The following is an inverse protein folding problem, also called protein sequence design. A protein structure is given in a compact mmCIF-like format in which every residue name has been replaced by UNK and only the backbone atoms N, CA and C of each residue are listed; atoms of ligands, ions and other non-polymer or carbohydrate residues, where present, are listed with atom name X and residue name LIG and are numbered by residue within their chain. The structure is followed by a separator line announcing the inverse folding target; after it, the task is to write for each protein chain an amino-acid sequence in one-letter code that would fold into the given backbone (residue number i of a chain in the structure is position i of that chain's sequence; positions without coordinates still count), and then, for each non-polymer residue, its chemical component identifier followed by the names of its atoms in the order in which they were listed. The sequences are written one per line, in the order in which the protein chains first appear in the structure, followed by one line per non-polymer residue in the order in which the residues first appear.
data_IF_308588349778
#
_entry.id   IF_308588349778
#
_cell.length_a   1.000
_cell.length_b   1.000
_cell.length_c   1.000
_cell.angle_alpha   90.00
_cell.angle_beta   90.00
_cell.angle_gamma   90.00
#
_symmetry.space_group_name_H-M   'P 1'
#
loop_
_entity.id
_entity.type
_entity.pdbx_description
1 polymer ?
#
# COMPACT_ATOMS: atom_id res chain seq x y z
N UNK A 1 26.10 -19.29 -10.08
CA UNK A 1 25.05 -18.08 -9.89
C UNK A 1 24.68 -18.27 -8.73
N UNK A 2 24.45 -19.01 -8.41
CA UNK A 2 23.40 -19.61 -6.84
C UNK A 2 24.31 -19.33 -5.85
N UNK A 3 25.82 -19.27 -5.86
CA UNK A 3 26.70 -18.99 -4.47
C UNK A 3 26.68 -17.68 -4.33
N UNK A 4 26.81 -16.76 -5.49
CA UNK A 4 25.91 -15.18 -4.86
C UNK A 4 25.07 -14.30 -4.29
N UNK A 5 24.07 -15.14 -4.73
CA UNK A 5 22.66 -14.57 -3.80
C UNK A 5 22.60 -14.52 -2.22
N UNK A 6 23.10 -15.94 -1.98
CA UNK A 6 22.73 -16.24 -0.38
C UNK A 6 24.03 -15.01 0.19
N UNK A 7 24.92 -14.24 -0.01
CA UNK A 7 25.33 -13.75 0.81
C UNK A 7 24.91 -11.89 0.72
N UNK A 8 24.00 -11.95 -0.28
CA UNK A 8 23.77 -10.14 -0.34
C UNK A 8 22.49 -10.27 0.85
N UNK A 9 21.96 -11.67 0.59
CA UNK A 9 20.96 -11.52 2.36
C UNK A 9 21.03 -11.96 3.64
N UNK A 10 22.25 -12.06 4.14
CA UNK A 10 22.41 -13.29 5.28
C UNK A 10 22.43 -12.27 6.59
N UNK A 11 22.37 -11.11 6.00
CA UNK A 11 21.84 -10.51 7.39
C UNK A 11 20.56 -9.95 7.46
N UNK A 12 19.48 -10.21 6.04
CA UNK A 12 18.10 -9.81 6.69
C UNK A 12 17.42 -10.64 7.14
N UNK A 13 16.54 -10.09 8.05
CA UNK A 13 15.74 -10.98 8.37
C UNK A 13 14.09 -10.53 7.91
N UNK A 14 12.99 -11.61 7.36
CA UNK A 14 12.18 -11.15 7.03
C UNK A 14 10.62 -11.46 7.89
N UNK A 15 10.13 -10.65 8.34
CA UNK A 15 8.97 -11.03 9.52
C UNK A 15 7.74 -10.63 8.70
N UNK A 16 6.59 -11.45 8.86
CA UNK A 16 5.32 -10.90 8.83
C UNK A 16 4.37 -11.06 10.29
N UNK A 17 3.13 -10.16 10.07
CA UNK A 17 2.10 -9.72 10.95
C UNK A 17 0.98 -10.30 10.25
N UNK A 18 0.00 -10.32 10.83
CA UNK A 18 -1.70 -11.20 10.36
C UNK A 18 -2.45 -10.70 9.12
N UNK A 19 -1.62 -9.39 8.25
CA UNK A 19 -2.47 -9.12 7.19
C UNK A 19 -2.84 -9.68 6.43
N UNK A 20 -1.88 -10.48 5.49
CA UNK A 20 -1.67 -11.03 4.61
C UNK A 20 -0.35 -11.87 4.56
N UNK A 21 -0.39 -12.77 4.84
CA UNK A 21 0.37 -14.23 5.32
C UNK A 21 1.03 -14.60 4.13
N UNK A 22 0.21 -15.16 2.79
CA UNK A 22 0.25 -15.09 1.89
C UNK A 22 1.41 -14.35 1.08
N UNK A 23 1.25 -12.95 0.68
CA UNK A 23 2.00 -12.21 0.15
C UNK A 23 2.87 -12.13 0.72
N UNK A 24 3.48 -12.58 2.27
CA UNK A 24 4.61 -12.43 3.05
C UNK A 24 5.52 -13.72 2.35
N UNK A 25 4.36 -14.95 2.54
CA UNK A 25 5.39 -15.87 1.70
C UNK A 25 5.45 -15.69 0.67
N UNK A 26 4.59 -15.13 -0.40
CA UNK A 26 5.50 -15.21 -1.77
C UNK A 26 6.67 -14.68 -2.03
N UNK A 27 6.62 -13.52 -1.28
CA UNK A 27 7.80 -12.65 -1.33
C UNK A 27 9.04 -13.25 -0.61
N UNK A 28 9.12 -14.04 0.95
CA UNK A 28 10.19 -14.82 1.05
C UNK A 28 10.57 -15.60 0.13
N UNK A 29 9.49 -16.48 -0.42
CA UNK A 29 10.02 -17.60 -1.58
C UNK A 29 10.61 -16.88 -3.02
N UNK A 30 10.08 -16.26 -3.01
CA UNK A 30 10.79 -15.33 -4.62
C UNK A 30 12.34 -14.25 -3.96
N UNK A 31 12.71 -14.48 -2.83
CA UNK A 31 13.40 -13.65 -2.65
C UNK A 31 14.65 -14.89 -1.99
N UNK A 32 13.88 -16.18 -1.66
CA UNK A 32 15.11 -17.50 -1.26
C UNK A 32 15.35 -17.12 0.11
N UNK A 33 14.27 -17.03 0.56
CA UNK A 33 14.57 -17.02 2.72
C UNK A 33 13.46 -17.29 3.12
N UNK A 34 13.94 -17.48 3.98
CA UNK A 34 12.69 -18.16 5.41
C UNK A 34 12.13 -16.95 6.06
N UNK A 35 10.61 -16.52 6.22
CA UNK A 35 10.14 -16.21 7.20
C UNK A 35 10.54 -16.19 8.63
N UNK A 36 11.19 -15.20 8.98
CA UNK A 36 11.48 -15.46 11.17
C UNK A 36 10.19 -15.56 11.56
N UNK A 37 10.32 -16.53 12.81
CA UNK A 37 10.10 -17.42 13.16
C UNK A 37 9.29 -16.12 14.47
N UNK A 38 8.22 -15.93 14.76
CA UNK A 38 7.15 -14.62 14.87
C UNK A 38 5.95 -15.47 15.23
N UNK A 39 5.03 -14.97 16.48
CA UNK A 39 3.53 -15.31 16.77
C UNK A 39 2.74 -14.17 16.77
N UNK A 40 1.97 -13.89 15.92
CA UNK A 40 1.40 -12.54 16.73
C UNK A 40 -0.51 -12.75 16.60
N UNK A 41 -1.02 -12.62 18.01
CA UNK A 41 -2.04 -12.89 18.72
C UNK A 41 -2.94 -11.85 18.97
N UNK A 42 -3.89 -12.30 19.99
CA UNK A 42 -4.79 -11.68 20.38
C UNK A 42 -4.68 -12.42 22.23
N UNK A 43 -4.64 -11.01 23.06
CA UNK A 43 -5.70 -12.18 24.02
C UNK A 43 -7.09 -11.94 24.14
N UNK A 44 -7.73 -12.58 25.32
CA UNK A 44 -9.40 -12.64 25.11
C UNK A 44 -10.18 -11.66 25.10
N UNK A 45 -9.52 -10.14 25.74
CA UNK A 45 -9.58 -8.83 25.81
C UNK A 45 -10.19 -7.78 24.30
N UNK A 46 -9.00 -8.51 23.52
CA UNK A 46 -8.80 -8.03 22.08
C UNK A 46 -7.26 -7.19 22.38
N UNK A 47 -6.61 -7.42 23.15
CA UNK A 47 -4.89 -7.03 22.84
C UNK A 47 -4.57 -7.88 22.37
N UNK A 48 -3.49 -6.97 21.09
CA UNK A 48 -2.31 -7.80 20.69
C UNK A 48 -0.87 -8.12 21.49
N UNK A 49 -0.54 -9.89 21.54
CA UNK A 49 0.53 -9.75 21.71
C UNK A 49 1.42 -10.43 20.48
N UNK A 50 2.41 -10.28 20.63
CA UNK A 50 3.68 -10.30 19.83
C UNK A 50 4.67 -11.07 20.37
N UNK A 51 5.07 -12.29 19.87
CA UNK A 51 6.15 -13.44 20.41
C UNK A 51 7.33 -13.11 19.24
N UNK A 52 8.84 -13.20 19.22
CA UNK A 52 9.75 -13.28 18.18
C UNK A 52 10.43 -14.84 18.99
N UNK A 53 10.51 -16.00 18.31
CA UNK A 53 11.40 -16.65 18.19
C UNK A 53 12.27 -16.96 17.86
N UNK A 54 13.26 -16.28 17.40
CA UNK A 54 14.72 -16.19 17.47
C UNK A 54 15.34 -15.08 17.51
N UNK A 55 16.70 -14.86 17.24
CA UNK A 55 17.45 -13.75 17.68
C UNK A 55 17.31 -12.99 16.03
N UNK A 56 17.42 -11.18 16.73
CA UNK A 56 17.47 -10.16 15.42
C UNK A 56 18.12 -9.68 15.75
N UNK A 57 19.34 -9.69 16.58
CA UNK A 57 20.19 -9.04 17.23
C UNK A 57 20.97 -8.61 15.42
N UNK A 58 21.68 -7.00 15.84
CA UNK A 58 22.13 -6.78 14.97
C UNK A 58 21.67 -6.95 13.06
N UNK A 59 20.14 -7.60 13.12
CA UNK A 59 19.86 -7.85 11.63
C UNK A 59 19.05 -7.02 10.94
N UNK A 60 19.04 -7.06 9.78
CA UNK A 60 18.44 -5.94 9.39
C UNK A 60 16.86 -6.39 9.24
N UNK A 61 15.93 -5.82 9.78
CA UNK A 61 14.52 -6.42 9.86
C UNK A 61 13.64 -6.41 8.87
N UNK A 62 12.60 -6.79 7.79
CA UNK A 62 12.22 -6.28 7.21
C UNK A 62 10.29 -6.55 7.80
N UNK A 63 9.44 -6.22 8.24
CA UNK A 63 8.37 -6.39 8.97
C UNK A 63 7.41 -6.59 7.57
N UNK A 64 6.51 -7.56 7.12
CA UNK A 64 5.35 -6.96 6.21
C UNK A 64 4.27 -7.06 6.88
N UNK A 65 3.17 -5.98 6.75
CA UNK A 65 2.02 -5.79 7.26
C UNK A 65 1.59 -4.36 6.89
N UNK A 66 0.40 -4.54 5.48
CA UNK A 66 -0.58 -4.12 5.29
C UNK A 66 -1.62 -2.94 6.81
N UNK A 67 -1.48 -2.04 6.91
CA UNK A 67 -2.54 -1.41 7.27
C UNK A 67 -3.46 -1.17 6.68
N UNK A 68 -4.70 -2.23 5.73
CA UNK A 68 -5.91 -2.18 5.59
C UNK A 68 -6.81 -2.63 6.17
N UNK A 69 -8.25 -3.12 6.22
CA UNK A 69 -9.06 -3.65 7.34
C UNK A 69 -8.45 -5.11 8.04
N UNK A 70 -8.68 -5.44 8.79
CA UNK A 70 -9.27 -4.30 9.97
C UNK A 70 -7.87 -3.50 10.35
N UNK A 71 -8.02 -1.75 9.77
CA UNK A 71 -7.10 -0.87 10.01
C UNK A 71 -6.29 -0.82 11.35
N UNK A 72 -6.99 -0.90 12.27
CA UNK A 72 -6.61 -0.17 13.59
C UNK A 72 -6.01 -1.25 14.08
N UNK A 73 -6.19 -2.91 14.04
CA UNK A 73 -6.04 -3.93 14.58
C UNK A 73 -4.18 -4.54 13.99
N UNK A 74 -4.37 -4.39 12.46
CA UNK A 74 -2.76 -4.30 11.44
C UNK A 74 -2.04 -3.34 12.10
N UNK A 75 -2.10 -2.05 12.15
CA UNK A 75 -1.38 -0.73 12.41
C UNK A 75 -0.77 -0.77 13.95
N UNK A 76 -1.56 -1.52 14.74
CA UNK A 76 -1.13 -1.86 16.05
C UNK A 76 -0.23 -3.17 16.53
N UNK A 77 -0.41 -4.29 15.47
CA UNK A 77 0.41 -5.52 15.02
C UNK A 77 1.28 -4.95 14.54
N UNK A 78 1.43 -4.24 13.96
CA UNK A 78 2.60 -3.50 13.20
C UNK A 78 3.46 -2.73 14.06
N UNK A 79 3.10 -1.54 14.83
CA UNK A 79 3.89 -0.62 16.16
C UNK A 79 4.42 -2.01 17.13
N UNK A 80 3.70 -2.70 17.20
CA UNK A 80 4.22 -3.79 18.97
C UNK A 80 4.75 -4.66 18.25
N UNK A 81 5.02 -4.99 16.90
CA UNK A 81 6.18 -6.01 16.19
C UNK A 81 7.63 -4.93 16.08
N UNK A 82 7.16 -4.31 15.82
CA UNK A 82 8.34 -2.95 15.41
C UNK A 82 8.96 -2.48 16.98
N UNK A 83 8.57 -2.39 18.12
CA UNK A 83 8.84 -2.51 19.54
C UNK A 83 9.54 -3.43 20.10
N UNK A 84 8.68 -4.71 19.49
CA UNK A 84 9.29 -5.91 20.31
C UNK A 84 10.90 -5.98 19.33
N UNK A 85 11.25 -5.71 17.81
CA UNK A 85 12.15 -5.87 17.32
C UNK A 85 13.34 -4.74 17.76
N UNK A 86 13.14 -3.73 18.03
CA UNK A 86 13.92 -2.27 19.00
C UNK A 86 13.91 -3.11 20.11
N UNK A 87 13.46 -3.88 21.10
CA UNK A 87 13.98 -3.98 22.54
C UNK A 87 14.66 -5.25 22.01
N UNK A 88 14.57 -6.39 21.43
CA UNK A 88 15.30 -7.55 20.83
C UNK A 88 16.98 -7.11 20.17
N UNK A 89 17.26 -5.37 19.79
CA UNK A 89 18.57 -5.40 19.44
C UNK A 89 18.39 -5.72 18.13
N UNK A 90 17.51 -5.21 16.88
CA UNK A 90 17.61 -5.60 15.43
C UNK A 90 18.47 -3.99 14.91
N UNK A 91 19.54 -4.57 14.27
CA UNK A 91 20.83 -3.41 13.69
C UNK A 91 19.85 -2.36 12.78
N UNK A 92 18.92 -2.88 12.13
CA UNK A 92 17.19 -1.82 11.29
C UNK A 92 16.25 -2.09 11.47
N UNK A 93 15.32 -1.72 11.25
CA UNK A 93 13.81 -2.34 11.24
C UNK A 93 12.77 -1.47 9.79
N UNK A 94 12.75 -1.99 9.26
CA UNK A 94 12.22 -1.60 7.70
C UNK A 94 10.79 -2.08 7.95
N UNK A 95 9.77 -1.32 7.84
CA UNK A 95 8.55 -1.44 7.71
C UNK A 95 7.95 -1.67 6.31
N UNK A 96 7.26 -3.01 5.69
CA UNK A 96 6.88 -3.01 4.39
C UNK A 96 5.57 -2.74 4.07
N UNK A 97 5.06 -1.90 4.00
CA UNK A 97 3.51 -1.44 3.81
C UNK A 97 3.01 -1.49 2.78
N UNK A 98 2.30 -2.48 2.32
CA UNK A 98 2.09 -2.75 0.65
C UNK A 98 0.92 -1.89 0.63
N UNK A 99 0.02 -1.68 1.73
CA UNK A 99 -1.41 -0.97 1.52
C UNK A 99 -0.82 0.15 3.17
N UNK A 100 -1.39 1.72 2.67
CA UNK A 100 -0.92 2.43 3.75
C UNK A 100 -2.22 3.07 4.47
N UNK A 101 -2.58 2.31 5.85
CA UNK A 101 -4.23 2.89 5.85
C UNK A 101 -4.20 4.15 6.47
N UNK A 102 -5.36 4.65 6.27
CA UNK A 102 -5.44 6.44 6.57
C UNK A 102 -4.85 7.31 5.73
N UNK A 103 -4.09 6.92 4.33
CA UNK A 103 -3.83 7.69 3.42
C UNK A 103 -4.89 8.96 3.16
N UNK A 104 -6.23 8.40 2.97
CA UNK A 104 -7.17 9.24 2.41
C UNK A 104 -7.48 10.74 3.35
N UNK A 105 -6.59 10.57 4.52
CA UNK A 105 -6.64 11.45 5.96
C UNK A 105 -5.35 12.75 5.33
N UNK A 106 -4.76 12.72 4.32
CA UNK A 106 -3.76 13.52 4.07
C UNK A 106 -3.52 14.69 4.09
N UNK A 107 -4.60 15.49 4.40
CA UNK A 107 -4.79 17.06 4.59
C UNK A 107 -5.72 17.32 5.16
N UNK A 108 -6.07 18.26 5.55
CA UNK A 108 -7.44 19.23 6.04
C UNK A 108 -8.29 19.09 5.27
N UNK A 109 -9.31 18.71 5.25
CA UNK A 109 -10.55 19.38 3.66
C UNK A 109 -11.76 20.23 4.15
N UNK A 110 -12.11 20.13 5.56
CA UNK A 110 -12.70 21.28 6.04
C UNK A 110 -11.79 21.37 7.31
N UNK A 111 -12.31 22.68 8.26
CA UNK A 111 -11.68 23.09 9.37
C UNK A 111 -11.75 22.59 10.04
N UNK A 112 -11.10 22.14 11.57
CA UNK A 112 -10.60 21.50 12.38
C UNK A 112 -10.20 19.88 12.14
N UNK A 113 -10.68 19.67 10.81
CA UNK A 113 -10.19 18.44 10.55
C UNK A 113 -8.48 17.62 10.76
N UNK A 114 -8.37 16.38 11.17
CA UNK A 114 -7.09 15.80 11.53
C UNK A 114 -6.31 15.39 10.44
N UNK A 115 -5.38 14.79 10.35
CA UNK A 115 -4.09 14.81 9.33
C UNK A 115 -3.95 13.55 9.45
N UNK A 116 -4.52 12.51 9.27
CA UNK A 116 -4.20 11.06 10.15
C UNK A 116 -3.06 10.09 9.36
N UNK A 117 -2.92 10.49 8.17
CA UNK A 117 -1.66 9.93 7.58
C UNK A 117 -0.47 10.42 8.22
N UNK A 118 -0.46 11.50 8.38
CA UNK A 118 0.97 12.36 9.29
C UNK A 118 0.79 11.40 10.39
N UNK A 119 -0.55 11.64 11.50
CA UNK A 119 -0.63 10.77 12.84
C UNK A 119 0.45 9.68 12.66
N UNK A 120 0.13 8.53 11.66
CA UNK A 120 0.25 7.03 11.41
C UNK A 120 2.02 7.40 11.47
N UNK A 121 2.34 8.02 10.57
CA UNK A 121 3.44 8.40 10.07
C UNK A 121 4.71 8.76 11.56
N UNK A 122 3.76 9.58 12.32
CA UNK A 122 4.54 9.81 13.54
C UNK A 122 4.65 8.38 14.17
N UNK A 123 3.71 7.76 14.65
CA UNK A 123 3.60 6.42 15.51
C UNK A 123 4.49 5.75 14.86
N UNK A 124 4.62 5.20 13.21
CA UNK A 124 5.64 4.28 13.23
C UNK A 124 7.39 4.68 13.52
N UNK A 125 7.41 6.07 13.23
CA UNK A 125 8.74 6.33 13.84
C UNK A 125 9.04 6.56 15.12
N UNK A 126 7.87 7.22 16.15
CA UNK A 126 7.86 6.90 17.15
C UNK A 126 8.59 5.52 17.84
N UNK A 127 7.42 4.43 17.41
CA UNK A 127 8.24 2.76 17.73
C UNK A 127 9.04 2.43 17.28
N UNK A 128 10.09 3.42 15.91
CA UNK A 128 11.40 3.02 15.90
C UNK A 128 11.53 2.46 14.60
N UNK A 129 10.75 2.66 13.58
CA UNK A 129 10.64 2.28 12.54
C UNK A 129 11.85 3.47 11.71
N UNK A 130 13.05 2.96 10.98
CA UNK A 130 14.16 3.49 10.23
C UNK A 130 14.18 3.11 9.04
N UNK A 131 12.57 2.76 7.80
CA UNK A 131 12.50 2.71 7.07
C UNK A 131 11.44 2.41 6.41
N UNK A 132 10.32 3.41 5.54
CA UNK A 132 9.09 2.59 4.95
C UNK A 132 9.21 2.31 3.80
N UNK A 133 8.98 1.17 2.98
CA UNK A 133 8.79 0.88 1.64
C UNK A 133 7.21 0.26 1.65
N UNK A 134 6.26 1.28 0.70
CA UNK A 134 4.79 1.17 0.42
C UNK A 134 5.07 1.43 -1.29
N UNK A 135 3.13 0.78 -1.55
CA UNK A 135 2.91 1.14 -2.67
C UNK A 135 1.85 2.05 -2.83
N UNK A 136 1.71 2.33 -4.25
CA UNK A 136 0.60 3.40 -4.07
C UNK A 136 0.18 4.02 -3.08
N UNK A 137 0.95 5.16 -3.07
CA UNK A 137 0.01 6.22 -1.88
C UNK A 137 -1.00 6.61 -2.35
N UNK A 138 -1.69 7.04 -1.33
CA UNK A 138 -2.94 7.73 -1.81
C UNK A 138 -2.80 9.35 -2.83
N UNK A 139 -1.65 9.79 -1.48
CA UNK A 139 -1.27 11.40 -2.79
C UNK A 139 0.34 11.07 -2.23
N UNK A 140 1.23 11.31 -3.41
CA UNK A 140 2.51 11.37 -3.21
C UNK A 140 3.32 12.07 -2.35
N UNK A 141 2.74 13.25 -1.84
CA UNK A 141 3.20 14.31 -0.82
C UNK A 141 3.38 13.43 0.85
N UNK A 142 2.93 11.76 0.87
CA UNK A 142 2.53 11.34 2.42
C UNK A 142 3.96 11.03 2.40
N UNK A 143 5.00 10.80 1.78
CA UNK A 143 6.58 10.67 1.64
C UNK A 143 7.31 11.58 2.62
N UNK A 144 6.46 12.95 2.32
CA UNK A 144 7.24 14.25 2.76
C UNK A 144 6.81 14.44 4.20
N UNK A 145 5.89 13.46 5.23
CA UNK A 145 5.28 13.42 6.34
C UNK A 145 6.18 12.59 7.28
N UNK A 146 7.09 11.49 6.69
CA UNK A 146 8.54 10.89 7.56
C UNK A 146 10.23 11.74 7.36
N UNK A 147 10.29 11.97 8.28
CA UNK A 147 11.69 12.19 8.51
C UNK A 147 12.52 11.11 8.45
N UNK A 148 11.93 10.23 7.75
CA UNK A 148 12.60 8.62 7.42
C UNK A 148 12.95 8.51 6.21
N UNK A 149 13.65 7.58 5.21
CA UNK A 149 13.41 6.99 4.13
C UNK A 149 12.22 6.47 4.28
N UNK A 150 11.41 7.19 2.86
CA UNK A 150 10.26 6.36 2.46
C UNK A 150 10.35 5.56 0.70
N UNK A 151 10.50 4.47 0.52
CA UNK A 151 10.44 3.60 -1.16
C UNK A 151 8.57 3.67 -1.28
N UNK A 152 8.47 4.73 -1.96
CA UNK A 152 7.23 4.61 -2.50
C UNK A 152 7.22 3.97 -4.09
N UNK A 153 6.40 2.80 -3.94
CA UNK A 153 7.09 2.02 -5.39
C UNK A 153 5.53 2.03 -5.89
N UNK A 154 5.52 2.09 -6.85
CA UNK A 154 4.44 2.44 -8.16
C UNK A 154 3.93 0.92 -8.54
N UNK A 155 2.75 0.76 -8.71
CA UNK A 155 1.95 -0.80 -9.26
C UNK A 155 1.56 -0.98 -10.70
N UNK A 156 1.50 0.52 -11.19
CA UNK A 156 1.06 0.58 -12.47
C UNK A 156 2.41 0.00 -13.68
N UNK A 157 3.19 -0.01 -13.36
CA UNK A 157 4.16 -0.76 -14.48
C UNK A 157 3.70 -2.10 -14.88
N UNK A 158 3.70 -3.02 -13.07
CA UNK A 158 2.92 -4.19 -13.23
C UNK A 158 1.72 -4.13 -13.82
N UNK A 159 0.68 -3.48 -13.34
CA UNK A 159 -0.40 -3.78 -14.01
C UNK A 159 -0.47 -3.00 -15.83
N UNK A 160 0.01 -2.39 -16.00
CA UNK A 160 0.49 -1.76 -17.25
C UNK A 160 0.71 -3.57 -18.26
N UNK A 161 1.72 -3.96 -18.27
CA UNK A 161 2.05 -5.25 -18.61
C UNK A 161 1.44 -6.63 -18.11
N UNK A 162 0.48 -6.54 -17.42
CA UNK A 162 -0.55 -7.07 -17.35
C UNK A 162 -1.60 -7.29 -17.98
N UNK A 163 -1.84 -5.90 -18.67
CA UNK A 163 -3.11 -6.02 -19.44
C UNK A 163 -2.40 -5.70 -20.41
N UNK A 164 -1.57 -5.75 -21.21
CA UNK A 164 -0.04 -5.74 -22.73
C UNK A 164 -0.92 -7.39 -22.95
N UNK A 165 -0.04 -7.94 -22.10
CA UNK A 165 -0.42 -9.43 -22.30
C UNK A 165 -1.56 -9.92 -22.64
N UNK A 166 -3.11 -9.42 -22.56
CA UNK A 166 -3.98 -10.19 -22.53
C UNK A 166 -4.31 -9.46 -23.97
N UNK A 167 -3.64 -9.06 -25.10
CA UNK A 167 -3.69 -8.38 -26.43
C UNK A 167 -5.59 -7.79 -26.63
N UNK A 168 -5.65 -7.06 -25.71
CA UNK A 168 -7.10 -6.90 -25.63
C UNK A 168 -7.51 -5.83 -27.02
N UNK A 169 -8.42 -5.28 -27.44
CA UNK A 169 -8.32 -5.04 -28.85
C UNK A 169 -9.35 -3.43 -28.47
N UNK A 170 -8.81 -2.39 -29.18
CA UNK A 170 -10.21 -1.07 -28.94
C UNK A 170 -10.25 -0.70 -27.05
N UNK A 171 -9.14 -0.96 -26.34
CA UNK A 171 -8.97 -0.25 -24.92
C UNK A 171 -9.02 0.88 -24.86
N UNK A 172 -9.46 1.46 -23.82
CA UNK A 172 -9.59 2.72 -23.25
C UNK A 172 -9.20 2.72 -21.70
N UNK A 173 -8.70 3.88 -21.02
CA UNK A 173 -8.18 3.18 -19.64
C UNK A 173 -9.33 4.64 -19.27
N UNK A 174 -10.32 4.60 -18.29
CA UNK A 174 -10.97 5.05 -17.80
C UNK A 174 -10.36 5.52 -16.36
N UNK A 175 -10.46 7.13 -15.77
CA UNK A 175 -10.31 7.48 -14.76
C UNK A 175 -11.65 7.49 -13.70
N UNK A 176 -11.78 6.77 -13.03
CA UNK A 176 -12.95 7.27 -12.23
C UNK A 176 -13.75 8.51 -11.34
N UNK A 177 -12.61 9.42 -11.51
CA UNK A 177 -12.49 10.90 -11.27
C UNK A 177 -11.47 10.93 -11.28
N UNK A 178 -11.21 13.18 -10.99
CA UNK A 178 -10.31 14.17 -11.69
C UNK A 178 -9.19 13.61 -11.02
N UNK A 179 -8.97 13.15 -9.38
CA UNK A 179 -7.71 13.00 -9.13
C UNK A 179 -6.82 11.48 -9.58
N UNK A 180 -7.36 10.63 -10.15
CA UNK A 180 -6.77 9.83 -10.74
C UNK A 180 -6.59 9.80 -12.20
N UNK A 181 -6.94 10.85 -12.83
CA UNK A 181 -6.56 11.53 -14.28
C UNK A 181 -5.03 11.10 -14.80
N UNK A 182 -4.32 11.73 -13.62
CA UNK A 182 -2.59 11.64 -14.01
C UNK A 182 -2.08 10.18 -14.16
N UNK A 183 -2.14 9.26 -13.12
CA UNK A 183 -2.67 7.99 -13.15
C UNK A 183 -3.11 7.07 -14.90
N UNK A 184 -4.60 7.64 -14.80
CA UNK A 184 -4.96 6.75 -16.30
C UNK A 184 -4.21 7.36 -17.29
N UNK A 185 -3.69 8.84 -17.51
CA UNK A 185 -2.93 9.23 -18.91
C UNK A 185 -1.75 8.50 -19.12
N UNK A 186 -0.91 8.09 -17.78
CA UNK A 186 0.26 7.87 -17.93
C UNK A 186 -0.05 5.72 -18.25
N UNK A 187 -1.01 5.29 -17.88
CA UNK A 187 -0.99 3.85 -18.52
C UNK A 187 -1.66 3.98 -19.66
N UNK A 188 -2.22 4.99 -20.21
CA UNK A 188 -2.91 5.08 -21.39
C UNK A 188 -1.55 5.10 -22.68
N UNK A 189 -0.62 5.99 -22.38
CA UNK A 189 0.41 6.11 -23.50
C UNK A 189 1.54 5.11 -22.98
N UNK A 190 1.31 4.51 -21.87
CA UNK A 190 2.06 2.90 -21.87
C UNK A 190 1.77 2.22 -22.95
N UNK A 191 0.27 2.19 -22.61
CA UNK A 191 -0.67 1.23 -23.76
C UNK A 191 -0.73 1.62 -25.31
N UNK A 192 -0.66 3.12 -25.50
CA UNK A 192 -0.92 3.68 -26.85
C UNK A 192 -2.07 3.67 -27.16
N UNK A 193 -2.90 4.19 -26.09
CA UNK A 193 -4.61 4.39 -26.36
C UNK A 193 -5.17 5.41 -25.42
N UNK A 194 -6.40 5.50 -25.66
CA UNK A 194 -7.02 7.07 -25.12
C UNK A 194 -7.29 6.60 -24.22
N UNK A 195 -7.84 7.56 -23.24
CA UNK A 195 -8.31 7.78 -21.97
C UNK A 195 -9.84 8.61 -22.13
N UNK A 196 -10.23 8.21 -21.55
CA UNK A 196 -11.98 8.11 -20.66
C UNK A 196 -11.78 9.17 -19.03
N UNK A 197 -12.86 9.91 -18.75
CA UNK A 197 -12.88 10.78 -17.21
C UNK A 197 -14.40 11.08 -17.18
N UNK A 198 -14.78 10.29 -16.00
CA UNK A 198 -15.66 10.37 -15.16
C UNK A 198 -15.93 11.63 -14.28
N UNK A 199 -16.63 12.53 -15.25
CA UNK A 199 -16.72 13.63 -14.58
C UNK A 199 -18.10 13.85 -13.35
N UNK A 200 -17.68 13.43 -11.81
CA UNK A 200 -18.96 13.67 -10.81
C UNK A 200 -19.40 15.10 -10.58
N UNK A 201 -20.52 15.68 -10.98
CA UNK A 201 -20.90 16.79 -10.29
C UNK A 201 -22.05 16.65 -9.61
N UNK A 202 -21.84 17.07 -8.14
CA UNK A 202 -22.99 17.69 -7.41
C UNK A 202 -23.25 18.75 -7.10
N UNK A 203 -24.45 19.06 -8.40
CA UNK A 203 -24.93 20.74 -8.29
C UNK A 203 -25.59 21.20 -6.90
N UNK A 204 -25.88 20.41 -6.00
CA UNK A 204 -26.47 20.81 -4.66
C UNK A 204 -26.17 19.87 -3.78
N UNK A 205 -26.33 19.87 -2.29
CA UNK A 205 -26.69 19.13 -1.04
C UNK A 205 -27.87 18.73 -1.74
N UNK A 206 -27.83 17.35 -1.32
CA UNK A 206 -28.96 16.25 -1.29
C UNK A 206 -29.54 15.98 -2.79
N UNK A 207 -29.09 16.49 -4.08
CA UNK A 207 -29.38 16.04 -5.05
C UNK A 207 -28.89 15.01 -5.41
N UNK A 208 -29.28 14.08 -6.65
CA UNK A 208 -28.67 13.28 -7.45
C UNK A 208 -27.35 13.51 -8.01
N UNK A 209 -26.59 12.61 -7.94
CA UNK A 209 -24.75 13.09 -8.48
C UNK A 209 -25.20 12.72 -9.86
N UNK A 210 -24.86 13.80 -10.87
CA UNK A 210 -24.56 13.94 -12.41
C UNK A 210 -23.13 13.18 -12.85
N UNK A 211 -23.51 12.25 -13.35
CA UNK A 211 -22.22 11.43 -13.90
C UNK A 211 -22.50 11.94 -15.29
N UNK A 212 -21.48 12.61 -16.16
CA UNK A 212 -20.66 12.89 -17.29
C UNK A 212 -19.89 11.67 -17.87
N UNK A 213 -19.41 11.15 -19.10
CA UNK A 213 -18.26 10.64 -19.37
C UNK A 213 -17.80 11.80 -20.33
N UNK A 214 -16.60 12.20 -20.51
CA UNK A 214 -15.64 12.64 -21.47
C UNK A 214 -14.73 11.81 -21.82
N UNK A 215 -14.78 11.05 -22.87
CA UNK A 215 -14.23 10.69 -24.19
C UNK A 215 -15.37 9.44 -24.40
N UNK A 216 -15.21 9.01 -25.49
CA UNK A 216 -15.69 7.39 -26.08
C UNK A 216 -15.01 6.41 -25.73
N UNK A 217 -16.54 5.78 -25.08
CA UNK A 217 -16.34 4.48 -24.61
C UNK A 217 -17.02 3.38 -24.78
N UNK A 218 -17.83 4.11 -26.13
CA UNK A 218 -18.48 3.28 -26.66
C UNK A 218 -18.57 1.84 -27.42
N UNK A 219 -18.53 0.64 -26.73
CA UNK A 219 -18.51 -0.83 -27.93
C UNK A 219 -16.68 -0.89 -27.68
N UNK A 220 -16.14 -0.55 -26.88
CA UNK A 220 -15.00 -0.24 -26.04
C UNK A 220 -14.49 -1.05 -24.91
N UNK A 221 -13.55 -2.07 -24.74
CA UNK A 221 -12.47 -2.64 -23.50
C UNK A 221 -12.54 -1.20 -22.67
N UNK A 222 -13.32 -1.17 -21.55
CA UNK A 222 -12.46 -0.21 -20.66
C UNK A 222 -11.60 -0.67 -18.65
N UNK A 223 -10.21 -0.40 -19.06
CA UNK A 223 -9.91 -0.22 -17.86
C UNK A 223 -10.29 0.83 -16.83
N UNK A 224 -10.56 0.44 -15.68
CA UNK A 224 -10.93 1.63 -14.67
C UNK A 224 -10.07 2.00 -14.04
N UNK A 225 -8.91 2.62 -13.58
CA UNK A 225 -7.64 2.56 -12.70
C UNK A 225 -7.93 3.66 -11.53
N UNK A 226 -7.83 3.09 -10.29
CA UNK A 226 -7.95 3.67 -9.37
C UNK A 226 -6.27 3.27 -8.63
N UNK A 227 -6.33 4.21 -7.19
CA UNK A 227 -5.59 3.71 -6.05
C UNK A 227 -6.17 2.78 -5.68
N UNK A 228 -7.01 3.02 -5.11
CA UNK A 228 -7.78 1.81 -4.31
C UNK A 228 -9.33 1.51 -4.68
N UNK A 229 -9.71 0.26 -4.42
CA UNK A 229 -11.16 -0.08 -4.24
C UNK A 229 -11.74 -0.48 -3.13
N UNK A 230 -12.27 0.38 -2.43
CA UNK A 230 -13.37 0.12 -1.01
C UNK A 230 -14.72 -0.57 -1.19
N UNK A 231 -15.60 -0.04 -1.70
CA UNK A 231 -16.88 -0.66 -1.88
C UNK A 231 -17.13 -0.66 -2.96
N UNK A 232 -16.35 -0.31 -4.00
CA UNK A 232 -16.85 -0.13 -5.42
C UNK A 232 -17.57 0.76 -5.73
N UNK A 233 -18.81 1.57 -4.94
CA UNK A 233 -19.35 2.61 -5.31
C UNK A 233 -19.04 3.95 -6.51
N UNK A 234 -17.73 3.43 -6.36
CA UNK A 234 -17.58 4.65 -7.36
C UNK A 234 -17.54 3.86 -8.82
N UNK A 235 -17.50 2.70 -8.83
CA UNK A 235 -17.23 1.91 -10.06
C UNK A 235 -18.88 1.16 -10.36
N UNK A 236 -19.09 0.90 -9.84
CA UNK A 236 -20.45 0.34 -10.03
C UNK A 236 -21.54 1.39 -10.07
N UNK A 237 -21.48 2.41 -10.20
CA UNK A 237 -22.65 3.54 -10.55
C UNK A 237 -22.09 4.46 -11.90
#
# INVERSE_FOLDING_TARGET
YIHMETKAFSNMKLFACNSHPELAKEIADLMGVELGKATVSKFSDGEISVSIWESVRDKDVFIIQSTGNPVNDNLMELLIMVDAMKRASAGSINAVIPYYGYARQDRKAKARDPITAKLVADLLVAAGVDRVITMDLHANQIQGYFDIPVDHMIGLPTLTEYFLKKEMEDVVIVSPDHGSVPRARNMAERMNCPIAIVDKRRPEPNKSEIMNIIGDIKGKNCIILDDMIDTAGTITN
#
